data_IF_921161672731
#
_entry.id   IF_921161672731
#
_cell.length_a   1.000
_cell.length_b   1.000
_cell.length_c   1.000
_cell.angle_alpha   90.00
_cell.angle_beta   90.00
_cell.angle_gamma   90.00
#
_symmetry.space_group_name_H-M   'P 1'
#
loop_
_entity.id
_entity.type
_entity.pdbx_description
1 polymer ?
#
# COMPACT_ATOMS: atom_id res chain seq x y z
N UNK A 1 2.20 -4.87 -21.02
CA UNK A 1 3.72 -5.34 -21.03
C UNK A 1 4.77 -5.02 -21.89
N UNK A 2 4.93 -5.12 -22.82
CA UNK A 2 6.26 -5.08 -23.88
C UNK A 2 7.13 -3.53 -23.78
N UNK A 3 5.94 -2.78 -23.82
CA UNK A 3 6.35 -1.48 -23.47
C UNK A 3 6.56 -0.89 -22.43
N UNK A 4 6.24 -1.12 -21.21
CA UNK A 4 6.41 -0.96 -19.85
C UNK A 4 8.06 -1.31 -19.45
N UNK A 5 8.00 -2.62 -19.35
CA UNK A 5 9.61 -3.10 -19.22
C UNK A 5 10.93 -2.55 -20.37
N UNK A 6 10.41 -1.67 -20.69
CA UNK A 6 11.62 -0.91 -22.01
C UNK A 6 11.91 0.36 -21.48
N UNK A 7 11.00 1.14 -20.68
CA UNK A 7 11.05 2.47 -20.54
C UNK A 7 11.52 2.82 -19.35
N UNK A 8 11.82 2.14 -18.17
CA UNK A 8 13.00 2.12 -17.44
C UNK A 8 13.21 0.86 -16.19
N UNK A 9 14.90 0.76 -16.34
CA UNK A 9 15.34 -0.01 -15.09
C UNK A 9 14.57 0.14 -13.77
N UNK A 10 14.44 1.29 -13.67
CA UNK A 10 14.19 1.16 -12.39
C UNK A 10 12.50 0.40 -12.05
N UNK A 11 11.89 0.77 -12.97
CA UNK A 11 10.28 0.21 -12.89
C UNK A 11 10.67 -1.50 -13.13
N UNK A 12 11.31 -1.85 -13.76
CA UNK A 12 11.75 -3.47 -13.78
C UNK A 12 12.11 -3.97 -12.73
N UNK A 13 13.38 -3.45 -11.80
CA UNK A 13 13.35 -3.13 -10.51
C UNK A 13 12.40 -3.30 -9.67
N UNK A 14 11.69 -2.68 -9.54
CA UNK A 14 10.37 -2.36 -8.91
C UNK A 14 9.53 -3.67 -9.20
N UNK A 15 9.22 -3.51 -10.49
CA UNK A 15 7.94 -4.76 -10.81
C UNK A 15 8.70 -6.45 -10.19
N UNK A 16 9.85 -6.43 -10.71
CA UNK A 16 10.81 -8.09 -10.25
C UNK A 16 10.93 -8.28 -8.63
N UNK A 17 11.03 -6.98 -7.88
CA UNK A 17 11.15 -7.11 -6.38
C UNK A 17 9.89 -7.13 -5.41
N UNK A 18 8.68 -6.46 -6.03
CA UNK A 18 7.02 -6.90 -6.02
C UNK A 18 6.88 -8.29 -6.13
N UNK A 19 6.87 -8.91 -7.61
CA UNK A 19 6.98 -9.83 -7.59
C UNK A 19 7.45 -11.15 -6.78
N UNK A 20 8.91 -10.96 -6.54
CA UNK A 20 9.49 -11.32 -5.44
C UNK A 20 8.70 -11.39 -4.12
N UNK A 21 8.46 -10.56 -4.01
CA UNK A 21 7.96 -10.14 -2.65
C UNK A 21 6.44 -11.27 -2.70
N UNK A 22 5.43 -11.17 -3.12
CA UNK A 22 4.51 -11.78 -3.60
C UNK A 22 4.45 -13.72 -3.70
N UNK A 23 5.62 -13.67 -4.48
CA UNK A 23 5.74 -15.26 -4.45
C UNK A 23 6.38 -15.99 -3.62
N UNK A 24 7.49 -14.90 -2.84
CA UNK A 24 7.66 -15.25 -1.22
C UNK A 24 6.33 -15.51 -0.60
N UNK A 25 5.64 -14.62 -0.21
CA UNK A 25 4.50 -14.63 0.14
C UNK A 25 3.46 -16.00 0.21
N UNK A 26 3.25 -16.07 -1.13
CA UNK A 26 2.33 -17.10 -1.53
C UNK A 26 3.01 -18.57 -1.35
N UNK A 27 4.19 -18.55 -1.60
CA UNK A 27 5.23 -19.74 -1.44
C UNK A 27 5.43 -19.78 -0.23
N UNK A 28 4.95 -19.09 0.52
CA UNK A 28 5.86 -19.49 2.03
C UNK A 28 5.47 -20.86 3.01
N UNK A 29 4.22 -21.49 2.85
CA UNK A 29 4.20 -22.25 3.36
C UNK A 29 4.96 -24.08 2.70
N UNK A 30 5.43 -23.55 1.65
CA UNK A 30 6.46 -24.55 1.12
C UNK A 30 7.99 -24.35 0.73
N UNK A 31 8.30 -23.27 1.00
CA UNK A 31 9.76 -22.39 1.31
C UNK A 31 10.58 -22.29 2.23
N UNK A 32 9.42 -22.73 3.36
CA UNK A 32 9.85 -22.61 4.27
C UNK A 32 10.60 -23.45 5.75
N UNK A 33 11.86 -23.60 6.25
CA UNK A 33 12.05 -24.79 6.64
C UNK A 33 11.64 -25.26 8.20
N UNK A 34 11.47 -24.59 8.98
CA UNK A 34 10.64 -24.35 9.87
C UNK A 34 8.84 -23.57 9.72
N UNK A 35 8.39 -23.93 11.14
CA UNK A 35 7.02 -23.53 11.04
C UNK A 35 7.50 -21.87 11.83
N UNK A 36 6.40 -20.71 11.77
CA UNK A 36 6.97 -19.25 11.93
C UNK A 36 7.07 -19.15 13.32
N UNK A 37 6.15 -19.86 14.52
CA UNK A 37 5.90 -19.74 15.69
C UNK A 37 6.35 -21.57 16.45
N UNK A 38 7.05 -21.96 15.97
CA UNK A 38 7.91 -22.66 16.47
C UNK A 38 9.50 -22.33 17.06
N UNK A 39 8.98 -22.63 18.52
CA UNK A 39 9.51 -22.10 19.46
C UNK A 39 10.99 -23.44 19.66
N UNK A 40 12.28 -22.57 19.62
CA UNK A 40 13.67 -23.63 20.20
C UNK A 40 14.42 -22.85 21.14
N UNK A 41 14.36 -22.77 22.56
CA UNK A 41 14.78 -21.95 23.72
C UNK A 41 16.59 -21.95 23.93
N UNK A 42 16.39 -23.57 23.50
CA UNK A 42 18.12 -23.80 23.63
C UNK A 42 19.20 -23.16 21.86
N UNK A 43 18.58 -22.74 21.06
CA UNK A 43 18.79 -22.00 19.94
C UNK A 43 18.55 -20.89 20.06
N UNK A 44 18.32 -19.67 20.94
CA UNK A 44 17.45 -18.77 21.44
C UNK A 44 18.78 -17.91 21.18
N UNK A 45 18.60 -16.33 20.18
CA UNK A 45 19.65 -15.02 19.23
C UNK A 45 20.52 -16.05 19.04
N UNK A 46 20.52 -17.43 18.42
CA UNK A 46 21.78 -17.76 17.22
C UNK A 46 21.72 -16.79 16.12
N UNK A 47 23.14 -16.33 15.18
CA UNK A 47 23.00 -15.79 14.88
C UNK A 47 22.92 -17.03 13.36
N UNK A 48 22.75 -16.32 12.00
CA UNK A 48 22.94 -16.85 11.08
C UNK A 48 23.89 -17.91 10.79
N UNK A 49 23.48 -19.15 10.30
CA UNK A 49 23.94 -20.63 9.91
C UNK A 49 23.33 -21.36 8.69
N UNK A 50 23.77 -22.85 8.62
CA UNK A 50 23.48 -23.69 7.51
C UNK A 50 22.07 -23.97 7.70
N UNK A 51 21.64 -23.92 9.08
CA UNK A 51 20.25 -24.48 9.68
C UNK A 51 19.36 -23.93 10.05
N UNK A 52 19.85 -22.07 10.19
CA UNK A 52 18.81 -20.98 10.62
C UNK A 52 19.60 -20.01 9.45
N UNK A 53 19.01 -19.79 8.17
CA UNK A 53 19.68 -18.81 7.55
C UNK A 53 19.57 -17.70 7.46
N UNK A 54 18.39 -17.05 8.11
CA UNK A 54 18.15 -15.73 8.82
C UNK A 54 19.02 -15.99 10.51
N UNK A 55 19.16 -16.53 10.97
CA UNK A 55 19.44 -16.79 12.54
C UNK A 55 17.59 -17.02 13.35
N UNK A 56 18.14 -17.21 14.70
CA UNK A 56 16.81 -17.24 15.53
C UNK A 56 16.85 -15.79 16.41
N UNK A 57 15.15 -15.60 16.63
CA UNK A 57 14.86 -14.79 17.88
C UNK A 57 15.48 -14.96 19.08
N UNK A 58 14.59 -14.32 19.89
CA UNK A 58 14.45 -14.35 21.62
C UNK A 58 14.22 -15.78 22.10
N UNK A 59 13.02 -16.70 21.06
CA UNK A 59 12.41 -17.41 21.14
C UNK A 59 12.70 -18.42 20.96
N UNK A 60 14.04 -18.26 20.04
CA UNK A 60 14.59 -19.64 19.15
C UNK A 60 13.83 -19.92 17.92
N UNK A 61 12.70 -19.27 17.33
CA UNK A 61 11.63 -19.09 16.75
C UNK A 61 12.49 -18.87 15.08
N UNK A 62 12.69 -19.57 13.81
CA UNK A 62 13.44 -19.00 13.17
C UNK A 62 13.19 -17.86 11.85
N UNK A 63 14.54 -16.87 11.84
CA UNK A 63 13.75 -15.73 11.25
C UNK A 63 13.76 -15.55 9.98
N UNK A 64 13.74 -16.58 8.89
CA UNK A 64 13.62 -16.43 8.00
C UNK A 64 12.34 -17.25 7.25
N UNK A 65 11.70 -18.00 8.44
CA UNK A 65 10.29 -18.56 8.25
C UNK A 65 9.69 -17.00 8.58
N UNK A 66 9.72 -16.40 9.88
CA UNK A 66 9.09 -15.24 9.92
C UNK A 66 9.00 -14.03 8.88
N UNK A 67 9.86 -13.67 8.56
CA UNK A 67 9.99 -12.82 7.76
C UNK A 67 9.53 -13.11 6.14
N UNK A 68 9.39 -14.37 5.85
CA UNK A 68 8.45 -14.89 4.43
C UNK A 68 7.08 -14.81 5.07
N UNK A 69 6.85 -15.46 5.69
CA UNK A 69 5.47 -15.48 6.58
C UNK A 69 4.71 -14.07 7.17
N UNK A 70 5.69 -13.07 7.25
CA UNK A 70 5.48 -11.75 7.91
C UNK A 70 5.03 -11.10 6.27
N UNK A 71 5.70 -11.02 5.15
CA UNK A 71 4.93 -11.25 4.05
C UNK A 71 3.61 -11.06 3.69
N UNK A 72 3.10 -12.18 4.36
CA UNK A 72 1.86 -12.51 4.04
C UNK A 72 0.77 -11.50 4.67
N UNK A 73 1.09 -11.09 6.08
CA UNK A 73 0.70 -10.48 6.70
C UNK A 73 0.48 -9.09 6.71
N UNK A 74 1.91 -8.63 6.15
CA UNK A 74 2.20 -6.86 5.81
C UNK A 74 1.42 -6.62 4.28
N UNK A 75 1.51 -7.60 3.52
CA UNK A 75 1.11 -7.19 2.56
C UNK A 75 -0.68 -7.36 2.03
N UNK A 76 -1.22 -8.66 3.07
CA UNK A 76 -2.41 -8.38 2.70
C UNK A 76 -2.80 -7.46 3.64
N UNK A 77 -2.36 -6.75 5.08
CA UNK A 77 -2.83 -5.24 5.64
C UNK A 77 -3.05 -4.06 4.22
N UNK A 78 -1.75 -4.44 3.59
CA UNK A 78 -1.43 -3.16 2.84
C UNK A 78 -2.35 -2.90 1.59
N UNK A 79 -2.98 -4.23 1.05
CA UNK A 79 -3.89 -4.28 -0.17
C UNK A 79 -5.28 -4.14 0.78
N UNK A 80 -5.28 -4.56 1.63
CA UNK A 80 -6.54 -4.37 2.58
C UNK A 80 -7.04 -3.02 3.03
N UNK A 81 -6.02 -2.40 3.15
CA UNK A 81 -6.32 -0.47 3.67
C UNK A 81 -5.97 -0.05 2.42
N UNK A 82 -5.71 -0.61 1.44
CA UNK A 82 -5.47 0.57 -0.19
C UNK A 82 -7.27 0.62 -0.93
N UNK A 83 -7.52 -1.01 -0.97
CA UNK A 83 -8.59 -1.50 -1.62
C UNK A 83 -9.71 -0.31 -0.66
N UNK A 84 -10.44 -0.50 1.06
CA UNK A 84 -10.96 0.26 2.11
C UNK A 84 -10.97 1.87 1.25
N UNK A 85 -9.27 2.06 1.52
CA UNK A 85 -9.94 3.59 1.15
C UNK A 85 -9.80 3.85 0.06
N UNK A 86 -9.19 3.25 -1.05
CA UNK A 86 -9.68 3.63 -2.24
C UNK A 86 -11.35 3.32 -2.93
N UNK A 87 -12.17 2.23 -2.81
CA UNK A 87 -13.55 2.67 -2.63
C UNK A 87 -14.13 3.13 -1.57
N UNK A 88 -13.94 3.39 -0.51
CA UNK A 88 -14.47 4.67 0.10
C UNK A 88 -14.38 6.03 -0.21
N UNK A 89 -12.75 6.03 -0.04
CA UNK A 89 -12.38 7.40 -0.85
C UNK A 89 -13.09 7.75 -1.81
N UNK A 90 -13.16 7.08 -3.08
CA UNK A 90 -13.04 6.98 -4.28
C UNK A 90 -14.72 7.15 -4.51
N UNK A 91 -15.77 6.64 -4.31
CA UNK A 91 -17.04 6.56 -3.50
C UNK A 91 -17.54 8.14 -3.29
N UNK A 92 -17.04 8.24 -1.90
CA UNK A 92 -17.21 10.05 -1.48
C UNK A 92 -16.90 10.97 -2.54
N UNK A 93 -15.54 10.73 -3.25
CA UNK A 93 -15.21 11.79 -3.80
C UNK A 93 -15.66 12.09 -4.75
N UNK A 94 -16.11 11.03 -5.76
CA UNK A 94 -17.23 10.79 -6.95
C UNK A 94 -18.23 11.79 -6.87
N UNK A 95 -18.97 11.40 -5.82
CA UNK A 95 -20.40 12.06 -5.47
C UNK A 95 -20.34 13.28 -5.11
N UNK A 96 -19.19 13.62 -4.60
CA UNK A 96 -19.12 14.97 -3.53
C UNK A 96 -18.29 15.80 -4.84
N UNK A 97 -17.66 15.33 -6.11
CA UNK A 97 -17.23 16.35 -7.05
C UNK A 97 -18.27 16.29 -8.22
N UNK A 98 -19.18 15.13 -8.17
CA UNK A 98 -20.21 15.34 -9.32
C UNK A 98 -21.87 15.94 -9.02
N UNK A 99 -21.88 15.91 -7.32
CA UNK A 99 -22.81 16.29 -6.80
C UNK A 99 -23.15 18.38 -7.08
N UNK A 100 -21.86 18.56 -6.71
CA UNK A 100 -21.15 19.35 -6.27
C UNK A 100 -22.09 20.57 -5.04
N UNK A 101 -22.41 21.65 -5.18
CA UNK A 101 -22.86 22.50 -4.02
C UNK A 101 -22.82 22.34 -2.71
N UNK A 102 -23.65 22.20 -1.63
CA UNK A 102 -23.81 22.24 -0.44
C UNK A 102 -23.20 20.89 -0.04
N UNK A 103 -23.45 19.75 -0.59
CA UNK A 103 -22.87 18.53 -0.38
C UNK A 103 -21.51 18.46 -0.26
N UNK A 104 -21.35 19.03 -1.73
CA UNK A 104 -19.57 18.95 -1.61
C UNK A 104 -18.32 20.01 -1.08
N UNK A 105 -18.97 21.11 -0.19
CA UNK A 105 -18.64 21.68 0.96
C UNK A 105 -18.27 21.18 2.01
N UNK A 106 -20.02 20.28 2.64
CA UNK A 106 -19.78 19.73 3.83
C UNK A 106 -18.52 18.52 3.64
N UNK A 107 -18.70 17.55 2.60
CA UNK A 107 -18.00 16.65 2.15
C UNK A 107 -16.46 17.22 2.15
N UNK A 108 -15.97 18.33 1.39
CA UNK A 108 -14.50 18.55 1.50
C UNK A 108 -13.79 19.19 2.39
N UNK A 109 -14.75 20.80 2.61
CA UNK A 109 -14.15 21.62 3.57
C UNK A 109 -14.40 21.13 5.36
N UNK A 110 -15.28 20.30 5.31
CA UNK A 110 -15.48 19.92 6.70
C UNK A 110 -14.87 18.58 6.95
N UNK A 111 -15.04 17.45 6.58
CA UNK A 111 -14.65 16.10 6.41
C UNK A 111 -13.36 15.53 5.95
N UNK A 112 -12.93 16.09 4.58
CA UNK A 112 -11.55 15.75 4.24
C UNK A 112 -10.65 16.43 4.90
N UNK A 113 -11.15 17.92 4.83
CA UNK A 113 -9.59 18.97 5.17
C UNK A 113 -10.01 18.46 7.03
N UNK A 114 -10.82 17.79 7.83
CA UNK A 114 -10.01 17.71 8.96
C UNK A 114 -9.41 16.64 9.13
N UNK A 115 -9.70 15.72 8.37
CA UNK A 115 -8.70 14.49 8.50
C UNK A 115 -7.51 14.76 7.99
N UNK A 116 -7.04 15.57 6.88
CA UNK A 116 -5.82 16.08 5.97
C UNK A 116 -5.46 17.41 7.40
N UNK A 117 -5.89 17.72 8.06
CA UNK A 117 -4.93 18.52 8.74
C UNK A 117 -4.21 18.06 10.04
N UNK A 118 -4.75 17.04 10.51
CA UNK A 118 -3.67 16.02 11.30
C UNK A 118 -2.84 15.16 10.21
N UNK A 119 -1.60 15.25 10.92
CA UNK A 119 -0.32 14.23 10.70
C UNK A 119 -0.82 12.63 10.42
N UNK A 120 -1.43 11.65 9.48
CA UNK A 120 -2.11 10.56 9.35
C UNK A 120 -1.63 9.86 10.16
N UNK A 121 -0.60 9.49 10.42
CA UNK A 121 0.25 8.35 11.42
C UNK A 121 -0.13 8.99 12.54
N UNK A 122 -0.27 9.64 13.26
CA UNK A 122 -0.86 10.49 14.55
C UNK A 122 -2.56 9.75 14.64
N UNK A 123 -3.19 10.32 13.92
CA UNK A 123 -4.74 9.70 13.74
C UNK A 123 -4.22 8.09 13.48
N UNK A 124 -3.90 7.34 12.62
CA UNK A 124 -3.62 6.09 12.73
C UNK A 124 -3.38 5.46 14.37
N UNK A 125 -2.39 6.36 14.89
CA UNK A 125 -2.02 5.64 16.43
C UNK A 125 -3.45 6.00 17.21
N UNK A 126 -4.12 6.75 17.17
CA UNK A 126 -5.03 7.73 18.52
C UNK A 126 -6.40 6.34 17.62
N UNK A 127 -6.85 6.08 16.58
CA UNK A 127 -7.49 5.06 16.53
C UNK A 127 -7.30 3.53 16.70
N UNK A 128 -6.39 3.22 16.24
CA UNK A 128 -5.49 1.82 17.19
C UNK A 128 -5.18 1.58 18.21
N UNK A 129 -5.00 2.79 19.38
CA UNK A 129 -4.91 2.60 20.77
C UNK A 129 -6.10 2.52 21.16
N UNK A 130 -7.01 3.25 20.41
CA UNK A 130 -9.28 2.90 21.08
C UNK A 130 -9.30 1.52 20.54
N UNK A 131 -8.99 1.48 19.65
CA UNK A 131 -9.51 -0.28 18.96
C UNK A 131 -8.65 -1.11 19.70
N UNK A 132 -7.57 -1.71 19.92
CA UNK A 132 -6.51 -2.33 20.51
C UNK A 132 -5.84 -3.15 19.27
N UNK A 133 -5.14 -3.89 19.69
CA UNK A 133 -4.49 -4.67 18.46
C UNK A 133 -4.96 -5.95 18.39
N UNK A 134 -4.71 -5.69 16.96
CA UNK A 134 -5.28 -6.82 16.01
C UNK A 134 -5.15 -6.76 14.38
N UNK A 135 -5.22 -7.15 13.29
CA UNK A 135 -4.82 -7.04 12.18
C UNK A 135 -6.00 -6.51 11.33
N UNK A 136 -7.48 -6.95 11.95
CA UNK A 136 -8.73 -6.16 11.41
C UNK A 136 -8.86 -4.81 11.77
N UNK A 137 -8.12 -4.54 13.37
CA UNK A 137 -8.62 -3.26 13.81
C UNK A 137 -7.42 -2.46 13.08
N UNK A 138 -6.27 -2.89 12.87
CA UNK A 138 -4.98 -2.08 12.11
C UNK A 138 -5.41 -1.80 10.73
N UNK A 139 -6.43 -2.95 10.28
CA UNK A 139 -6.73 -1.90 8.73
C UNK A 139 -7.88 -1.24 8.89
N UNK A 140 -9.04 -1.43 9.86
CA UNK A 140 -9.80 -0.12 10.19
C UNK A 140 -9.42 1.23 10.54
N UNK A 141 -8.38 1.19 11.68
CA UNK A 141 -8.12 2.31 11.87
C UNK A 141 -7.14 3.25 10.57
N UNK A 142 -5.97 2.34 9.96
CA UNK A 142 -5.57 2.66 8.47
C UNK A 142 -7.06 3.21 7.37
N UNK A 143 -7.83 2.55 7.10
CA UNK A 143 -8.90 3.12 5.98
C UNK A 143 -9.66 4.00 7.00
N UNK A 144 -10.00 4.35 8.19
CA UNK A 144 -10.16 5.75 8.51
C UNK A 144 -9.84 6.57 8.35
N UNK A 145 -8.56 6.65 8.53
CA UNK A 145 -7.63 7.81 8.21
C UNK A 145 -7.07 8.27 6.97
N UNK A 146 -6.72 6.94 5.97
CA UNK A 146 -6.12 7.19 5.10
C UNK A 146 -6.90 7.71 3.70
N UNK A 147 -8.70 7.58 3.87
CA UNK A 147 -9.61 7.23 3.02
C UNK A 147 -10.00 8.67 2.47
N UNK A 148 -9.24 10.40 3.05
CA UNK A 148 -9.29 11.20 2.40
C UNK A 148 -8.62 11.50 1.27
N UNK A 149 -7.36 11.22 1.56
CA UNK A 149 -6.56 11.37 0.37
C UNK A 149 -6.99 11.19 -0.87
N UNK A 150 -7.61 9.82 -1.28
CA UNK A 150 -8.20 9.01 -2.39
C UNK A 150 -9.70 9.90 -2.32
N UNK A 151 -10.87 10.44 -1.99
CA UNK A 151 -11.39 11.30 -1.95
C UNK A 151 -11.11 12.38 -2.54
N UNK A 152 -10.14 13.19 -2.36
CA UNK A 152 -9.82 14.30 -2.60
C UNK A 152 -9.04 14.61 -4.26
N UNK A 153 -8.41 13.14 -4.61
CA UNK A 153 -8.11 13.21 -5.74
C UNK A 153 -8.94 12.54 -6.50
N UNK A 154 -10.12 11.72 -6.25
CA UNK A 154 -11.25 11.40 -7.25
C UNK A 154 -12.23 12.95 -7.56
N UNK A 155 -12.57 13.22 -6.21
CA UNK A 155 -13.06 14.18 -6.83
C UNK A 155 -12.50 15.39 -7.39
N UNK A 156 -11.20 15.91 -7.63
CA UNK A 156 -10.14 17.21 -8.59
C UNK A 156 -10.23 15.95 -10.27
N UNK A 157 -10.32 14.65 -9.82
CA UNK A 157 -10.13 14.42 -10.99
C UNK A 157 -12.07 14.45 -11.65
N UNK A 158 -13.01 13.90 -10.95
CA UNK A 158 -14.38 14.27 -11.52
C UNK A 158 -14.98 15.46 -11.72
N UNK A 159 -14.38 16.53 -10.67
CA UNK A 159 -14.25 18.06 -11.85
C UNK A 159 -13.73 18.34 -13.28
N UNK A 160 -12.74 17.27 -13.12
CA UNK A 160 -12.47 17.88 -14.83
C UNK A 160 -13.05 16.89 -15.40
N UNK A 161 -13.56 15.82 -15.59
CA UNK A 161 -14.08 14.48 -16.46
C UNK A 161 -15.35 15.31 -16.59
N UNK A 162 -16.18 15.58 -15.60
CA UNK A 162 -18.00 15.74 -15.90
C UNK A 162 -17.53 17.10 -16.78
N UNK A 163 -16.85 18.04 -16.85
CA UNK A 163 -16.63 18.66 -17.85
C UNK A 163 -15.91 18.51 -19.55
N UNK A 164 -16.50 17.45 -19.92
CA UNK A 164 -15.89 17.17 -21.33
C UNK A 164 -17.23 16.81 -21.75
N UNK A 165 -17.00 17.13 -22.99
CA UNK A 165 -17.95 17.18 -24.20
C UNK A 165 -18.84 15.94 -24.23
N UNK A 166 -18.45 14.62 -24.18
CA UNK A 166 -18.59 13.47 -23.99
C UNK A 166 -19.92 13.48 -22.77
N UNK A 167 -19.37 13.80 -21.52
CA UNK A 167 -19.97 13.78 -20.55
C UNK A 167 -21.51 14.93 -20.62
N UNK A 168 -21.31 15.91 -21.16
CA UNK A 168 -22.10 17.13 -21.16
C UNK A 168 -23.28 16.43 -22.19
N UNK A 169 -22.80 15.95 -23.23
CA UNK A 169 -23.60 15.24 -24.75
C UNK A 169 -24.40 14.28 -23.88
N UNK A 170 -23.74 13.23 -23.13
CA UNK A 170 -24.66 11.99 -22.62
C UNK A 170 -25.63 12.60 -21.61
N UNK A 171 -25.31 13.83 -20.87
CA UNK A 171 -26.14 14.49 -20.01
C UNK A 171 -27.11 14.86 -20.64
N UNK A 172 -26.77 15.69 -21.65
CA UNK A 172 -28.15 16.50 -22.94
C UNK A 172 -29.19 15.47 -22.96
N UNK A 173 -28.92 14.54 -23.81
CA UNK A 173 -29.22 12.75 -24.13
C UNK A 173 -30.15 12.08 -22.71
N UNK A 174 -30.10 12.96 -21.96
CA UNK A 174 -31.14 12.68 -20.54
C UNK A 174 -30.61 11.31 -19.77
N UNK A 175 -29.08 10.99 -20.01
CA UNK A 175 -28.32 9.63 -19.01
C UNK A 175 -28.96 9.93 -17.74
N UNK A 176 -29.06 9.37 -16.81
CA UNK A 176 -28.76 9.14 -15.74
C UNK A 176 -27.85 9.38 -14.83
N UNK A 177 -27.96 10.15 -13.48
CA UNK A 177 -26.60 10.57 -12.83
C UNK A 177 -26.01 9.23 -12.59
N UNK A 178 -26.54 8.05 -11.91
CA UNK A 178 -25.81 7.12 -12.26
C UNK A 178 -25.07 6.42 -13.36
N UNK A 179 -25.80 6.32 -13.96
CA UNK A 179 -24.85 5.92 -15.60
C UNK A 179 -23.69 7.06 -15.52
N UNK A 180 -24.47 8.48 -15.53
CA UNK A 180 -22.79 8.92 -16.17
C UNK A 180 -22.14 8.98 -15.09
N UNK A 181 -21.88 9.04 -13.77
CA UNK A 181 -20.64 8.15 -12.78
C UNK A 181 -20.28 7.13 -13.16
N UNK A 182 -21.11 6.01 -13.18
CA UNK A 182 -20.47 4.26 -13.83
C UNK A 182 -19.59 4.45 -15.21
N UNK A 183 -20.59 4.78 -15.94
CA UNK A 183 -19.96 4.34 -17.25
C UNK A 183 -19.38 5.66 -17.84
N UNK A 184 -19.05 6.76 -17.67
CA UNK A 184 -18.66 7.99 -18.23
C UNK A 184 -17.86 8.75 -17.62
N UNK A 185 -17.85 8.62 -16.07
CA UNK A 185 -16.81 9.18 -15.13
C UNK A 185 -15.79 7.93 -14.56
N UNK A 186 -16.23 7.35 -14.19
CA UNK A 186 -15.63 6.22 -12.99
C UNK A 186 -14.19 5.50 -14.36
N UNK A 187 -14.45 5.37 -15.22
CA UNK A 187 -13.12 4.68 -16.10
C UNK A 187 -12.43 5.62 -16.31
N UNK A 188 -12.81 6.89 -16.44
CA UNK A 188 -11.67 7.98 -16.67
C UNK A 188 -11.11 8.56 -15.48
N UNK A 189 -11.55 8.39 -13.99
CA UNK A 189 -10.61 8.56 -13.03
C UNK A 189 -10.07 7.21 -13.05
N UNK A 190 -10.46 6.41 -13.26
CA UNK A 190 -9.86 5.23 -12.32
C UNK A 190 -8.09 4.68 -12.82
N UNK A 191 -7.74 5.40 -13.49
CA UNK A 191 -6.34 5.51 -13.75
C UNK A 191 -5.35 6.23 -12.79
N UNK A 192 -5.49 7.55 -12.90
CA UNK A 192 -5.24 8.49 -11.39
C UNK A 192 -5.14 7.53 -10.05
N UNK A 193 -6.25 6.89 -10.27
CA UNK A 193 -6.94 6.17 -8.40
C UNK A 193 -5.76 4.66 -8.48
N UNK A 194 -5.75 3.99 -9.79
CA UNK A 194 -4.30 3.73 -9.76
C UNK A 194 -3.37 3.14 -9.26
N UNK A 195 -2.87 4.44 -9.73
CA UNK A 195 -1.51 5.30 -9.47
C UNK A 195 -1.49 5.18 -8.26
N UNK A 196 -2.11 6.07 -7.44
CA UNK A 196 -2.22 6.43 -6.33
C UNK A 196 -2.41 5.27 -5.22
N UNK A 197 -2.86 4.17 -5.74
CA UNK A 197 -3.42 2.77 -4.72
C UNK A 197 -1.70 2.14 -4.45
N UNK A 198 -0.81 2.50 -5.62
CA UNK A 198 0.14 1.40 -6.04
C UNK A 198 1.23 2.29 -4.65
N UNK A 199 1.42 3.74 -4.84
CA UNK A 199 2.22 4.22 -3.86
C UNK A 199 1.42 4.36 -2.50
N UNK A 200 0.56 3.84 -2.69
CA UNK A 200 -0.59 3.84 -1.28
C UNK A 200 -0.59 2.15 -0.39
N UNK A 201 0.31 1.51 -1.31
CA UNK A 201 0.47 0.34 -0.63
C UNK A 201 1.62 0.44 0.26
N UNK A 202 2.71 0.97 -0.41
CA UNK A 202 3.89 1.79 0.31
C UNK A 202 3.64 2.11 1.99
N UNK A 203 2.76 3.37 1.70
CA UNK A 203 2.44 3.93 2.68
C UNK A 203 1.61 3.39 3.91
N UNK A 204 0.94 2.14 2.96
CA UNK A 204 0.02 0.80 4.08
C UNK A 204 1.21 0.22 4.62
N UNK A 205 2.09 -0.19 4.26
CA UNK A 205 2.91 -1.34 4.92
C UNK A 205 4.13 -0.45 5.76
N UNK A 206 4.20 0.78 5.75
CA UNK A 206 5.08 1.88 6.72
C UNK A 206 4.39 1.62 8.13
N UNK A 207 3.00 2.23 7.20
CA UNK A 207 1.99 2.74 8.81
C UNK A 207 1.89 1.14 9.85
N UNK A 208 1.58 -0.05 8.78
CA UNK A 208 1.19 -0.95 9.41
C UNK A 208 2.63 -1.39 10.58
N UNK A 209 3.52 -1.37 9.48
CA UNK A 209 5.18 -1.61 10.44
C UNK A 209 5.19 -0.94 11.38
N UNK A 210 4.87 0.23 11.37
CA UNK A 210 4.71 1.37 12.60
C UNK A 210 3.83 1.21 13.53
N UNK A 211 2.40 1.08 13.18
CA UNK A 211 1.71 0.52 14.74
C UNK A 211 2.03 -1.17 15.58
N UNK A 212 2.46 -1.86 14.58
CA UNK A 212 2.91 -3.40 14.88
C UNK A 212 4.37 -2.92 15.82
N UNK A 213 5.01 -1.97 15.51
CA UNK A 213 6.61 -1.77 16.18
C UNK A 213 5.90 -1.40 17.68
N UNK A 214 5.27 -0.25 17.25
CA UNK A 214 4.11 0.08 19.24
C UNK A 214 3.13 -0.47 19.60
N UNK A 215 3.34 -2.13 19.15
CA UNK A 215 2.67 -3.05 19.71
C UNK A 215 1.42 -2.77 19.65
N UNK A 216 0.73 -2.11 18.63
CA UNK A 216 -0.92 -1.81 18.51
C UNK A 216 -1.39 -2.50 17.30
N UNK A 217 -0.56 -3.59 16.49
CA UNK A 217 -0.52 -3.85 15.57
C UNK A 217 -0.91 -5.41 15.54
N UNK A 218 -0.25 -6.35 15.00
CA UNK A 218 -0.36 -7.81 14.71
C UNK A 218 -0.15 -8.45 15.63
N UNK A 219 -0.67 -9.65 16.61
CA UNK A 219 -0.49 -10.10 17.92
C UNK A 219 0.31 -11.29 17.72
N UNK A 220 1.10 -11.83 18.42
CA UNK A 220 1.70 -13.09 18.62
C UNK A 220 1.07 -13.83 18.76
N UNK A 221 1.12 -15.03 18.27
CA UNK A 221 2.72 -16.03 17.77
C UNK A 221 2.99 -14.98 16.33
N UNK A 222 1.45 -14.52 15.48
CA UNK A 222 1.81 -14.39 14.21
C UNK A 222 2.66 -13.47 13.59
N UNK A 223 3.61 -13.73 12.74
CA UNK A 223 4.52 -12.95 12.24
C UNK A 223 3.89 -11.24 11.16
N UNK A 224 4.56 -10.23 11.57
CA UNK A 224 4.25 -9.25 10.78
C UNK A 224 5.84 -8.45 10.82
N UNK A 225 6.13 -7.64 9.81
CA UNK A 225 7.44 -7.06 9.83
C UNK A 225 7.55 -6.22 10.76
N UNK A 226 6.46 -5.26 11.44
CA UNK A 226 6.31 -4.63 12.07
C UNK A 226 6.59 -5.24 13.37
N UNK A 227 5.95 -6.52 13.50
CA UNK A 227 6.10 -7.35 15.25
C UNK A 227 7.21 -7.88 15.73
N UNK A 228 7.91 -8.32 14.15
CA UNK A 228 9.90 -8.60 14.35
C UNK A 228 10.48 -7.80 14.88
N UNK A 229 10.51 -6.09 14.39
CA UNK A 229 10.72 -5.42 14.71
C UNK A 229 10.77 -4.92 16.15
N UNK A 230 9.75 -4.88 17.05
CA UNK A 230 9.14 -4.72 18.07
C UNK A 230 9.96 -5.57 18.73
N UNK A 231 9.77 -6.85 18.54
CA UNK A 231 10.85 -8.02 19.23
C UNK A 231 12.02 -7.90 19.61
N UNK A 232 12.65 -7.34 18.16
CA UNK A 232 14.03 -7.20 18.13
C UNK A 232 14.61 -5.92 18.54
N UNK A 233 13.53 -4.63 19.26
CA UNK A 233 14.44 -3.88 20.16
C UNK A 233 14.87 -3.87 21.09
N UNK A 234 14.94 -4.84 22.00
CA UNK A 234 15.72 -5.23 23.20
C UNK A 234 16.90 -6.24 22.56
N UNK A 235 17.03 -6.27 21.69
CA UNK A 235 18.00 -7.44 21.39
C UNK A 235 19.20 -6.35 20.02
N UNK A 236 19.21 -5.02 20.06
CA UNK A 236 20.14 -4.62 18.78
C UNK A 236 21.01 -5.04 18.68
N UNK A 237 22.18 -5.07 19.74
CA UNK A 237 23.32 -5.13 20.16
C UNK A 237 23.55 -6.05 20.36
N UNK A 238 23.13 -7.19 20.86
CA UNK A 238 23.90 -9.17 20.85
C UNK A 238 23.00 -9.61 19.53
N UNK A 239 21.84 -9.49 18.98
CA UNK A 239 21.42 -10.34 17.73
C UNK A 239 20.97 -9.37 16.68
N UNK A 240 21.62 -8.46 16.25
CA UNK A 240 21.34 -7.60 15.30
C UNK A 240 20.84 -8.40 14.09
N UNK A 241 20.79 -9.20 13.94
CA UNK A 241 19.89 -10.12 12.38
C UNK A 241 18.88 -9.66 12.98
N UNK A 242 17.84 -9.83 14.03
CA UNK A 242 16.71 -9.68 14.94
C UNK A 242 16.09 -8.73 13.82
N UNK A 243 16.84 -7.60 13.74
CA UNK A 243 16.03 -6.39 13.20
C UNK A 243 16.62 -6.47 11.43
N UNK A 244 17.67 -6.48 11.14
CA UNK A 244 18.18 -5.83 9.86
C UNK A 244 17.26 -6.80 8.63
N UNK A 245 16.97 -8.23 9.02
CA UNK A 245 16.20 -8.67 8.50
C UNK A 245 15.30 -8.56 7.73
N UNK A 246 13.82 -8.28 8.95
CA UNK A 246 12.64 -7.36 8.73
C UNK A 246 12.85 -6.42 8.40
N UNK A 247 13.65 -5.14 8.83
CA UNK A 247 13.96 -3.87 8.26
C UNK A 247 14.04 -3.99 6.99
N UNK A 248 14.67 -4.75 6.38
CA UNK A 248 15.41 -5.05 4.61
C UNK A 248 14.33 -5.43 3.98
N UNK A 249 13.24 -6.65 4.68
CA UNK A 249 12.14 -6.85 4.28
C UNK A 249 11.16 -5.77 3.61
N UNK A 250 10.93 -4.48 4.44
CA UNK A 250 10.04 -3.97 4.63
C UNK A 250 10.27 -2.20 3.81
N UNK A 251 12.37 -2.21 3.78
CA UNK A 251 12.33 -1.64 2.41
C UNK A 251 12.60 -2.00 1.29
N UNK A 252 12.99 -3.12 1.03
CA UNK A 252 12.23 -4.00 0.05
C UNK A 252 11.44 -3.32 -1.02
N UNK A 253 9.98 -4.32 0.20
CA UNK A 253 8.63 -3.88 0.33
C UNK A 253 8.50 -2.13 -0.22
N UNK A 254 8.67 -1.51 0.07
CA UNK A 254 8.72 0.26 -0.01
C UNK A 254 9.07 0.21 -1.03
N UNK A 255 10.28 0.09 -1.35
CA UNK A 255 10.48 0.87 -2.90
C UNK A 255 9.81 0.05 -3.71
N UNK A 256 9.68 -1.22 -3.70
CA UNK A 256 9.67 -1.75 -4.75
C UNK A 256 8.05 -1.24 -5.45
N UNK A 257 7.33 -0.82 -4.27
CA UNK A 257 5.68 -0.78 -4.59
C UNK A 257 5.92 0.66 -5.28
N UNK A 258 6.90 1.54 -4.37
CA UNK A 258 7.28 3.14 -5.12
C UNK A 258 7.65 3.32 -6.36
N UNK A 259 8.47 2.72 -6.92
CA UNK A 259 9.09 2.34 -8.17
C UNK A 259 8.23 1.79 -8.89
N UNK A 260 6.95 0.50 -8.73
CA UNK A 260 6.67 0.28 -9.10
C UNK A 260 5.20 1.37 -9.95
N UNK A 261 5.01 2.09 -8.83
CA UNK A 261 3.74 3.35 -8.80
C UNK A 261 4.75 4.39 -10.10
N UNK A 262 5.96 4.58 -9.44
CA UNK A 262 6.24 5.79 -10.65
C UNK A 262 6.40 4.94 -12.16
N UNK A 263 6.66 3.90 -12.56
CA UNK A 263 6.77 3.21 -13.54
C UNK A 263 5.08 3.05 -14.08
N UNK A 264 4.42 2.90 -13.06
CA UNK A 264 2.85 2.99 -13.57
C UNK A 264 2.39 4.48 -13.92
N UNK A 265 2.76 5.39 -13.81
CA UNK A 265 2.66 6.66 -13.84
C UNK A 265 2.89 7.58 -15.24
N UNK A 266 4.03 6.84 -15.37
CA UNK A 266 5.24 6.94 -16.13
C UNK A 266 4.54 6.18 -17.50
N UNK A 267 3.94 5.04 -17.54
CA UNK A 267 3.70 4.57 -18.51
C UNK A 267 2.26 4.81 -19.21
N UNK A 268 1.93 5.49 -18.33
CA UNK A 268 0.02 6.17 -18.52
C UNK A 268 0.30 7.47 -18.65
N UNK A 269 1.61 8.40 -18.51
CA UNK A 269 1.59 9.82 -19.39
C UNK A 269 1.43 9.75 -20.38
N UNK A 270 0.48 10.55 -21.37
CA UNK A 270 0.52 10.59 -22.82
C UNK A 270 1.28 11.34 -23.38
N UNK A 271 2.16 12.40 -22.08
CA UNK A 271 3.49 13.21 -23.11
C UNK A 271 3.93 12.49 -22.96
N UNK A 272 4.41 11.37 -21.66
CA UNK A 272 5.71 11.42 -22.09
C UNK A 272 5.88 9.95 -23.58
N UNK A 273 4.29 9.26 -23.64
CA UNK A 273 4.45 8.72 -25.23
C UNK A 273 4.79 9.99 -26.33
N UNK A 274 4.05 10.84 -26.67
CA UNK A 274 4.20 11.66 -27.99
C UNK A 274 5.67 12.16 -27.80
N UNK A 275 6.54 12.36 -26.83
CA UNK A 275 8.07 12.84 -26.69
C UNK A 275 8.89 11.43 -27.21
N UNK A 276 8.37 10.48 -27.14
CA UNK A 276 9.20 9.18 -27.44
C UNK A 276 8.52 9.05 -29.26
N UNK A 277 7.48 9.06 -29.39
CA UNK A 277 7.32 8.77 -30.77
C UNK A 277 7.88 10.39 -31.73
N UNK A 278 8.04 11.53 -31.30
CA UNK A 278 8.77 12.20 -32.08
C UNK A 278 10.53 12.11 -31.76
N UNK A 279 11.00 11.53 -30.84
CA UNK A 279 12.55 11.30 -31.00
C UNK A 279 12.78 9.75 -31.45
N UNK A 280 12.08 8.93 -31.93
CA UNK A 280 11.59 7.52 -32.40
C UNK A 280 11.68 8.21 -34.37
N UNK A 281 11.14 9.41 -34.69
CA UNK A 281 10.87 9.49 -35.92
C UNK A 281 12.24 10.81 -36.00
N UNK A 282 13.28 11.40 -35.42
CA UNK A 282 14.14 12.17 -35.31
C UNK A 282 15.33 11.10 -35.89
N UNK A 283 15.45 10.18 -35.35
CA UNK A 283 16.04 8.61 -34.95
C UNK A 283 16.12 8.09 -36.19
N UNK A 284 15.59 8.09 -37.60
CA UNK A 284 15.34 7.60 -38.52
C UNK A 284 15.53 8.48 -39.63
#
# INVERSE_FOLDING_TARGET
>A
MRGFLRQSVMGRAGFAAAALLLAAALLAPWIVPAGPAEQNLAGRLAGPSGAHWMGTDELGRDIFSRVVYGARVSLFVAVAVVCGCGLAGMTIGMVAGYAGGWFDRVVNVVLINAFLSFPGILLAIAFAAFLGPGIGKVVLALVITGWAGYARLARAQVLKVKELEFVLAARSLGASHARILLRHVLPNILQPILIQATIGLAGAILAESTLSFLGLGVLAPAPSWGAMLNDARGHLFDAPHMVVFPAVAVMTAVLSFNLLGDAWRDWMDPRMRARMESLDAMGR
#
